data_IF_483445468295
#
_entry.id   IF_483445468295
#
_cell.length_a   1.000
_cell.length_b   1.000
_cell.length_c   1.000
_cell.angle_alpha   90.00
_cell.angle_beta   90.00
_cell.angle_gamma   90.00
#
_symmetry.space_group_name_H-M   'P 1'
#
loop_
_entity.id
_entity.type
_entity.pdbx_description
1 polymer ?
#
# COMPACT_ATOMS: atom_id res chain seq x y z
N UNK A 1 15.90 4.57 -21.57
CA UNK A 1 16.56 3.33 -22.73
C UNK A 1 18.07 3.62 -22.66
N UNK A 2 18.24 2.21 -22.51
CA UNK A 2 20.16 1.76 -22.26
C UNK A 2 20.95 2.23 -23.61
N UNK A 3 20.12 2.44 -24.57
CA UNK A 3 20.73 2.97 -26.16
C UNK A 3 20.28 4.91 -25.87
N UNK A 4 19.86 5.59 -24.71
CA UNK A 4 19.68 7.14 -24.88
C UNK A 4 21.01 7.14 -25.43
N UNK A 5 21.11 8.42 -26.80
CA UNK A 5 22.67 9.28 -26.88
C UNK A 5 23.33 10.29 -25.79
N UNK A 6 21.92 10.52 -25.19
CA UNK A 6 22.08 11.93 -23.81
C UNK A 6 22.64 11.17 -22.40
N UNK A 7 22.41 9.83 -22.27
CA UNK A 7 22.93 9.29 -21.05
C UNK A 7 23.90 9.24 -21.41
N UNK A 8 24.73 8.59 -23.30
CA UNK A 8 25.91 8.33 -23.18
C UNK A 8 26.83 9.66 -22.94
N UNK A 9 26.07 10.57 -23.95
CA UNK A 9 27.21 12.01 -23.49
C UNK A 9 27.23 12.42 -21.76
N UNK A 10 26.32 12.34 -21.15
CA UNK A 10 26.46 12.35 -19.76
C UNK A 10 27.44 11.78 -18.95
N UNK A 11 27.58 10.57 -19.23
CA UNK A 11 28.14 9.61 -18.57
C UNK A 11 29.39 9.15 -19.22
N UNK A 12 29.56 9.40 -20.34
CA UNK A 12 30.73 8.60 -21.16
C UNK A 12 30.72 7.21 -21.60
N UNK A 13 29.54 6.75 -21.11
CA UNK A 13 29.29 5.35 -21.35
C UNK A 13 28.97 4.51 -22.10
N UNK A 14 29.37 3.41 -22.64
CA UNK A 14 29.32 2.76 -24.10
C UNK A 14 27.80 1.57 -23.44
N UNK A 15 26.73 1.44 -24.04
CA UNK A 15 26.11 1.06 -23.72
C UNK A 15 26.05 -0.69 -23.76
N UNK A 16 25.67 -1.45 -22.59
CA UNK A 16 26.03 -2.72 -22.26
C UNK A 16 25.61 -3.52 -23.37
N UNK A 17 26.14 -4.79 -23.91
CA UNK A 17 25.61 -5.73 -24.93
C UNK A 17 24.37 -6.49 -23.76
N UNK A 18 23.51 -7.04 -24.46
CA UNK A 18 22.17 -7.66 -24.30
C UNK A 18 22.69 -8.98 -23.12
N UNK A 19 24.06 -9.94 -23.74
CA UNK A 19 24.36 -10.66 -22.33
C UNK A 19 25.14 -10.41 -21.40
N UNK A 20 25.59 -9.42 -21.23
CA UNK A 20 26.41 -8.31 -20.01
C UNK A 20 25.43 -7.75 -18.83
N UNK A 21 24.35 -7.38 -19.61
CA UNK A 21 23.43 -6.84 -18.97
C UNK A 21 22.42 -7.99 -18.11
N UNK A 22 22.17 -8.86 -18.95
CA UNK A 22 21.37 -10.15 -18.17
C UNK A 22 22.26 -10.89 -17.48
N UNK A 23 23.53 -11.27 -17.64
CA UNK A 23 24.71 -11.51 -16.46
C UNK A 23 24.63 -10.71 -15.26
N UNK A 24 24.67 -9.69 -15.47
CA UNK A 24 24.79 -8.66 -14.20
C UNK A 24 23.44 -9.07 -13.35
N UNK A 25 22.35 -8.72 -14.52
CA UNK A 25 20.76 -8.90 -13.63
C UNK A 25 20.72 -10.54 -12.79
N UNK A 26 21.22 -11.21 -13.46
CA UNK A 26 21.38 -12.31 -12.44
C UNK A 26 22.84 -12.68 -11.00
N UNK A 27 23.59 -12.01 -11.41
CA UNK A 27 24.94 -12.21 -10.62
C UNK A 27 25.07 -10.85 -9.14
N UNK A 28 24.53 -10.16 -9.41
CA UNK A 28 24.54 -8.83 -8.43
C UNK A 28 23.62 -9.22 -7.56
N UNK A 29 23.93 -8.41 -6.28
CA UNK A 29 22.89 -8.68 -5.04
C UNK A 29 21.90 -7.81 -5.35
N UNK A 30 20.79 -8.22 -5.23
CA UNK A 30 19.33 -7.06 -5.78
C UNK A 30 19.34 -6.18 -4.28
N UNK A 31 19.57 -6.58 -3.68
CA UNK A 31 20.20 -5.34 -2.58
C UNK A 31 20.62 -4.45 -2.92
N UNK A 32 21.62 -3.74 -4.16
CA UNK A 32 22.30 -3.15 -4.92
C UNK A 32 20.92 -1.86 -5.10
N UNK A 33 20.06 -2.67 -6.00
CA UNK A 33 19.06 -1.81 -6.26
C UNK A 33 18.41 -1.39 -5.80
N UNK A 34 17.80 -2.23 -4.35
CA UNK A 34 16.94 -1.76 -3.43
C UNK A 34 17.52 -0.62 -2.43
N UNK A 35 18.76 -0.69 -2.46
CA UNK A 35 19.76 0.47 -1.42
C UNK A 35 19.89 1.35 -2.37
N UNK A 36 19.95 1.88 -4.01
CA UNK A 36 19.82 3.01 -4.71
C UNK A 36 18.30 3.95 -4.81
N UNK A 37 17.17 2.38 -5.12
CA UNK A 37 16.04 3.31 -5.03
C UNK A 37 15.65 3.87 -3.53
N UNK A 38 15.70 3.44 -2.31
CA UNK A 38 15.55 3.98 -1.12
C UNK A 38 16.50 5.57 -1.00
N UNK A 39 17.68 5.23 -1.85
CA UNK A 39 18.62 6.66 -2.03
C UNK A 39 18.25 7.83 -2.69
N UNK A 40 17.30 7.08 -3.53
CA UNK A 40 16.51 7.78 -5.07
C UNK A 40 15.66 8.91 -3.98
N UNK A 41 14.38 8.06 -3.70
CA UNK A 41 13.57 8.72 -2.86
C UNK A 41 13.72 9.46 -1.64
N UNK A 42 14.77 9.61 -1.00
CA UNK A 42 15.19 10.26 -0.15
C UNK A 42 15.96 11.02 -0.83
N UNK A 43 17.16 11.08 -1.70
CA UNK A 43 17.28 12.83 -2.92
C UNK A 43 16.25 12.96 -3.32
N UNK A 44 15.38 12.88 -3.77
CA UNK A 44 14.03 13.71 -5.07
C UNK A 44 14.02 14.93 -3.84
N UNK A 45 13.47 15.07 -2.51
CA UNK A 45 12.56 16.24 -1.84
C UNK A 45 14.00 16.95 -2.15
N UNK A 46 15.01 17.03 -1.73
CA UNK A 46 16.53 17.55 -1.91
C UNK A 46 16.64 18.50 -3.07
N UNK A 47 16.53 17.68 -3.97
CA UNK A 47 16.51 18.47 -5.36
C UNK A 47 15.37 18.83 -5.86
N UNK A 48 14.43 18.36 -6.07
CA UNK A 48 12.91 19.02 -6.39
C UNK A 48 11.75 19.34 -5.33
N UNK A 49 12.13 20.49 -4.73
CA UNK A 49 11.14 21.08 -3.79
C UNK A 49 9.90 20.58 -4.01
N UNK A 50 8.86 20.19 -5.13
CA UNK A 50 7.74 20.12 -5.92
C UNK A 50 7.56 18.61 -4.95
N UNK A 51 8.49 17.45 -4.73
CA UNK A 51 8.90 16.38 -4.30
C UNK A 51 8.72 16.46 -2.45
N UNK A 52 7.95 15.89 -1.90
CA UNK A 52 7.99 15.38 -0.57
C UNK A 52 7.66 17.10 0.46
N UNK A 53 7.19 17.65 -0.52
CA UNK A 53 6.42 18.92 -0.17
C UNK A 53 5.18 18.55 -0.14
N UNK A 54 4.05 18.65 0.84
CA UNK A 54 2.88 18.47 1.31
C UNK A 54 2.05 18.92 0.15
N UNK A 55 2.30 18.26 -1.12
CA UNK A 55 1.89 19.26 -2.35
C UNK A 55 0.25 19.28 -2.43
N UNK A 56 -0.19 17.42 -2.11
CA UNK A 56 -1.69 17.49 -2.25
C UNK A 56 -2.24 18.07 -1.10
N UNK A 57 -2.45 18.94 -0.95
CA UNK A 57 -3.49 19.90 0.04
C UNK A 57 -4.84 20.44 -1.31
N UNK A 58 -4.67 19.72 -2.06
CA UNK A 58 -5.73 19.64 -3.04
C UNK A 58 -7.05 19.00 -2.75
N UNK A 59 -8.31 19.59 -2.58
CA UNK A 59 -9.28 18.63 -2.26
C UNK A 59 -9.83 18.15 -0.65
N UNK A 60 -10.41 17.22 -0.69
CA UNK A 60 -10.55 16.22 0.51
C UNK A 60 -9.40 15.97 1.56
N UNK A 61 -8.27 15.57 1.26
CA UNK A 61 -7.13 15.46 1.85
C UNK A 61 -6.47 16.66 2.88
N UNK A 62 -6.58 17.50 2.41
CA UNK A 62 -6.36 19.37 2.84
C UNK A 62 -7.06 19.26 4.08
N UNK A 63 -7.54 18.80 4.88
CA UNK A 63 -8.87 18.72 5.48
C UNK A 63 -8.03 17.90 7.11
N UNK A 64 -6.95 17.19 6.23
CA UNK A 64 -6.62 16.07 7.60
C UNK A 64 -5.36 16.89 7.62
N UNK A 65 -4.58 16.90 8.69
CA UNK A 65 -3.30 17.39 9.34
C UNK A 65 -2.41 16.46 9.42
N UNK A 66 -2.72 15.00 9.50
CA UNK A 66 -2.19 13.74 10.12
C UNK A 66 -1.72 13.11 8.12
N UNK A 67 -0.11 12.28 8.42
CA UNK A 67 -0.18 11.89 6.99
C UNK A 67 -1.06 10.47 6.77
N UNK A 68 -1.70 10.09 5.69
CA UNK A 68 -2.47 9.40 5.23
C UNK A 68 -1.54 8.28 3.92
N UNK A 69 -1.63 7.25 4.32
CA UNK A 69 -1.02 6.24 3.62
C UNK A 69 -1.79 5.21 2.54
N UNK A 70 -1.47 4.73 1.53
CA UNK A 70 -2.71 3.80 1.06
C UNK A 70 -1.36 2.48 0.96
N UNK A 71 -1.94 1.17 1.21
CA UNK A 71 -1.15 0.46 1.54
C UNK A 71 -1.87 -0.44 0.18
N UNK A 72 -1.26 -1.14 -0.89
CA UNK A 72 -1.96 -1.82 -2.11
C UNK A 72 -0.69 -2.77 -2.54
N UNK A 73 -1.38 -3.83 -3.17
CA UNK A 73 -0.27 -4.42 -3.99
C UNK A 73 -0.29 -4.60 -5.56
N UNK A 74 0.47 -4.90 -6.13
CA UNK A 74 0.88 -5.12 -7.58
C UNK A 74 1.27 -6.43 -7.60
N UNK A 75 0.63 -7.18 -8.55
CA UNK A 75 0.95 -8.31 -8.81
C UNK A 75 1.95 -8.08 -10.14
N UNK A 76 3.27 -8.39 -10.27
CA UNK A 76 4.32 -8.87 -11.48
C UNK A 76 4.49 -9.93 -12.40
N UNK A 77 3.77 -9.89 -13.30
CA UNK A 77 4.17 -11.55 -14.13
C UNK A 77 5.41 -11.30 -14.21
N UNK A 78 6.25 -12.61 -14.30
CA UNK A 78 7.08 -13.21 -14.64
C UNK A 78 7.59 -13.77 -15.60
N UNK A 79 8.42 -14.01 -16.55
CA UNK A 79 8.82 -15.21 -17.09
C UNK A 79 9.21 -16.27 -16.79
N UNK A 80 8.18 -17.95 -17.16
CA UNK A 80 7.87 -18.46 -16.32
C UNK A 80 9.70 -19.11 -15.39
N UNK A 81 10.58 -18.89 -16.69
CA UNK A 81 11.95 -19.69 -15.88
C UNK A 81 12.94 -18.75 -15.21
N UNK A 82 11.83 -17.38 -15.02
CA UNK A 82 13.20 -16.35 -14.55
C UNK A 82 13.27 -16.11 -13.10
N UNK A 83 13.04 -16.93 -12.52
CA UNK A 83 13.23 -17.09 -10.95
C UNK A 83 12.47 -18.19 -10.42
N UNK A 84 13.56 -19.36 -9.65
CA UNK A 84 12.71 -20.43 -8.88
C UNK A 84 12.05 -20.09 -8.17
N UNK A 85 11.76 -19.17 -7.03
CA UNK A 85 11.68 -18.43 -5.76
C UNK A 85 10.02 -18.02 -6.00
N UNK A 86 9.87 -17.54 -7.17
CA UNK A 86 8.75 -17.23 -7.60
C UNK A 86 7.74 -17.83 -8.57
N UNK A 87 7.83 -18.98 -8.60
CA UNK A 87 7.12 -20.42 -9.31
C UNK A 87 5.63 -19.97 -8.30
N UNK A 88 4.64 -19.59 -9.12
CA UNK A 88 2.95 -19.24 -8.80
C UNK A 88 2.20 -20.30 -9.96
N UNK A 89 1.86 -21.52 -9.78
CA UNK A 89 0.68 -22.59 -10.68
C UNK A 89 1.40 -22.98 -11.54
N UNK A 90 1.40 -23.90 -11.85
CA UNK A 90 1.97 -24.55 -12.99
C UNK A 90 2.48 -23.71 -14.43
N UNK A 91 3.61 -23.46 -14.52
CA UNK A 91 4.07 -22.77 -15.55
C UNK A 91 3.94 -21.15 -15.56
N UNK A 92 3.94 -20.75 -14.65
CA UNK A 92 3.48 -19.32 -14.10
C UNK A 92 4.38 -18.93 -12.84
N UNK A 93 5.35 -17.58 -12.96
CA UNK A 93 5.95 -17.04 -12.33
C UNK A 93 4.94 -15.83 -11.67
N UNK A 94 5.13 -15.31 -10.73
CA UNK A 94 4.75 -14.11 -10.26
C UNK A 94 5.22 -13.74 -9.12
N UNK A 95 5.43 -12.06 -9.17
CA UNK A 95 5.53 -11.40 -8.05
C UNK A 95 5.18 -10.41 -7.44
N UNK A 96 4.65 -10.22 -6.04
CA UNK A 96 3.84 -9.34 -5.74
C UNK A 96 4.46 -8.08 -4.83
N UNK A 97 4.54 -7.44 -5.50
CA UNK A 97 5.06 -5.69 -4.95
C UNK A 97 3.82 -5.40 -4.18
N UNK A 98 4.15 -4.96 -2.29
CA UNK A 98 3.62 -4.45 -1.39
C UNK A 98 3.96 -3.18 -1.58
N UNK A 99 3.05 -1.87 -1.32
CA UNK A 99 3.69 -1.20 -1.16
C UNK A 99 2.57 0.18 -0.44
N UNK A 100 3.24 1.06 0.61
CA UNK A 100 2.85 1.78 1.12
C UNK A 100 3.62 3.20 0.64
N UNK A 101 2.56 3.75 0.59
CA UNK A 101 2.37 5.63 -0.08
C UNK A 101 2.00 6.28 0.78
N UNK A 102 2.54 7.69 0.89
CA UNK A 102 2.07 8.69 1.82
C UNK A 102 1.44 9.16 0.56
N UNK A 103 0.38 9.58 0.69
CA UNK A 103 -0.76 10.36 -0.18
C UNK A 103 -0.71 11.89 -0.55
N UNK A 104 0.14 12.29 0.98
CA UNK A 104 0.48 13.76 0.71
C UNK A 104 1.66 13.93 -0.06
N UNK A 105 2.87 12.83 0.31
CA UNK A 105 4.05 13.22 -0.48
C UNK A 105 3.92 12.67 -1.96
N UNK A 106 3.04 11.44 -1.85
CA UNK A 106 3.20 10.46 -3.16
C UNK A 106 4.66 10.05 -3.11
N UNK A 107 4.90 10.17 -1.91
CA UNK A 107 6.59 8.87 -2.24
C UNK A 107 6.07 7.72 -1.26
N UNK A 108 6.96 6.35 -1.55
CA UNK A 108 7.00 5.18 -1.39
C UNK A 108 7.20 5.75 0.40
N UNK A 109 6.54 4.93 1.23
CA UNK A 109 7.80 4.72 2.95
C UNK A 109 7.83 3.69 2.84
N UNK A 110 7.58 2.42 2.43
CA UNK A 110 7.78 1.13 2.62
C UNK A 110 7.53 0.21 1.24
N UNK A 111 8.49 -0.47 0.64
CA UNK A 111 7.84 -1.28 -0.67
C UNK A 111 8.64 -2.50 -0.46
N UNK A 112 8.15 -4.06 -0.54
CA UNK A 112 8.85 -5.36 -0.34
C UNK A 112 7.97 -6.17 -1.59
N UNK A 113 8.89 -6.73 -2.14
CA UNK A 113 8.13 -7.70 -3.49
C UNK A 113 8.63 -8.87 -2.71
N UNK A 114 7.91 -9.59 -2.68
CA UNK A 114 7.40 -11.15 -2.20
C UNK A 114 6.82 -12.12 -3.41
N UNK A 115 6.59 -13.23 -3.25
CA UNK A 115 6.19 -14.46 -3.93
C UNK A 115 4.52 -14.20 -3.91
N UNK A 116 3.90 -14.10 -5.17
CA UNK A 116 2.57 -13.83 -5.52
C UNK A 116 1.67 -15.33 -4.62
N UNK A 117 2.51 -16.30 -3.45
CA UNK A 117 1.61 -17.08 -2.91
C UNK A 117 1.29 -16.88 -2.01
N UNK A 118 2.05 -15.82 -1.30
CA UNK A 118 0.94 -15.44 0.35
C UNK A 118 -0.36 -14.37 0.17
N UNK A 119 -1.12 -14.41 1.25
CA UNK A 119 -2.01 -13.50 1.15
C UNK A 119 -1.70 -12.26 1.72
N UNK A 120 -2.53 -11.37 1.06
CA UNK A 120 -2.10 -9.94 1.23
C UNK A 120 -2.05 -9.40 2.80
N UNK A 121 -2.89 -10.02 3.51
CA UNK A 121 -3.42 -10.30 5.40
C UNK A 121 -1.72 -10.60 6.01
N UNK A 122 -0.85 -11.70 5.25
CA UNK A 122 0.30 -11.53 6.03
C UNK A 122 1.28 -10.67 6.03
N UNK A 123 1.37 -10.10 5.07
CA UNK A 123 2.46 -8.46 4.48
C UNK A 123 1.87 -7.22 5.14
N UNK A 124 0.50 -7.15 5.66
CA UNK A 124 -0.29 -6.19 6.02
C UNK A 124 1.21 -5.66 7.49
N UNK A 125 1.01 -6.28 8.49
CA UNK A 125 2.17 -6.55 9.28
C UNK A 125 3.47 -5.71 8.83
N UNK A 126 3.96 -5.77 8.03
CA UNK A 126 5.69 -5.52 7.57
C UNK A 126 4.86 -4.16 7.12
N UNK A 127 4.24 -4.03 6.32
CA UNK A 127 4.08 -3.21 5.08
C UNK A 127 3.36 -1.76 6.31
N UNK A 128 2.64 -2.01 7.13
CA UNK A 128 2.25 -0.99 8.19
C UNK A 128 2.78 -0.75 9.53
N UNK A 129 4.43 -1.33 9.71
CA UNK A 129 4.97 -1.38 10.95
C UNK A 129 5.82 -0.07 10.67
N UNK A 130 6.06 0.72 9.69
CA UNK A 130 6.40 2.08 9.62
C UNK A 130 5.44 3.00 9.86
N UNK A 131 3.80 3.09 10.29
CA UNK A 131 3.32 4.08 10.54
C UNK A 131 3.04 4.61 12.09
N UNK A 132 3.15 5.66 12.81
CA UNK A 132 3.15 6.49 13.33
C UNK A 132 1.67 6.48 14.09
N UNK A 133 1.85 6.69 15.42
CA UNK A 133 0.84 7.54 16.13
C UNK A 133 -0.06 8.19 15.54
N UNK A 134 -1.12 8.57 15.30
CA UNK A 134 -2.06 9.25 14.68
C UNK A 134 -2.04 9.83 13.53
N UNK A 135 -1.57 8.15 12.95
CA UNK A 135 -1.55 8.44 10.87
C UNK A 135 -2.65 7.65 10.46
N UNK A 136 -3.06 8.06 9.29
CA UNK A 136 -4.30 6.66 8.74
C UNK A 136 -4.18 6.18 8.10
N UNK A 137 -3.79 4.48 7.78
CA UNK A 137 -4.13 3.91 6.75
C UNK A 137 -4.99 3.60 6.20
N UNK A 138 -4.85 3.70 4.48
CA UNK A 138 -6.44 3.02 3.81
C UNK A 138 -5.84 1.90 3.44
N UNK A 139 -6.20 0.82 2.97
CA UNK A 139 -6.19 -0.68 2.40
C UNK A 139 -7.53 -1.47 2.32
N UNK A 140 -7.32 -2.79 0.91
CA UNK A 140 -8.47 -2.90 0.72
C UNK A 140 -8.88 -4.07 1.45
N UNK A 141 -10.78 -4.94 1.08
CA UNK A 141 -10.51 -5.73 2.34
C UNK A 141 -9.24 -6.58 2.06
N UNK A 142 -8.20 -7.51 1.13
CA UNK A 142 -7.52 -8.26 1.38
C UNK A 142 -6.65 -8.41 2.18
N UNK A 143 -6.42 -7.10 3.06
CA UNK A 143 -5.33 -7.01 3.72
C UNK A 143 -5.88 -6.96 5.04
N UNK A 144 -7.49 -7.13 5.45
CA UNK A 144 -8.08 -7.03 6.45
C UNK A 144 -8.13 -8.83 7.37
N UNK A 145 -6.96 -8.41 8.78
CA UNK A 145 -7.32 -9.23 9.55
C UNK A 145 -7.08 -8.33 11.02
N UNK A 146 -7.86 -9.27 11.79
CA UNK A 146 -8.82 -8.20 13.11
C UNK A 146 -8.06 -8.51 14.16
N UNK A 147 -6.82 -9.32 14.35
CA UNK A 147 -5.39 -9.22 15.26
C UNK A 147 -4.46 -7.37 14.71
N UNK A 148 -4.80 -7.58 13.49
CA UNK A 148 -3.96 -6.88 12.98
C UNK A 148 -4.23 -5.01 13.20
N UNK A 149 -5.87 -5.29 12.75
CA UNK A 149 -6.08 -4.27 13.20
C UNK A 149 -6.29 -3.69 14.58
N UNK A 150 -6.56 -4.35 15.04
CA UNK A 150 -6.55 -4.62 16.51
C UNK A 150 -5.03 -3.60 17.02
N UNK A 151 -3.98 -4.17 16.75
CA UNK A 151 -2.34 -3.87 16.58
C UNK A 151 -2.31 -2.33 16.43
N UNK A 152 -3.13 -2.33 15.32
CA UNK A 152 -2.68 -0.71 14.56
C UNK A 152 -3.49 0.20 15.60
N UNK A 153 -5.08 -0.25 16.29
CA UNK A 153 -5.83 0.38 17.18
C UNK A 153 -5.01 0.61 18.44
N UNK A 154 -3.92 -0.08 18.76
CA UNK A 154 -3.43 0.15 20.11
C UNK A 154 -2.36 0.91 19.95
N UNK A 155 -1.69 0.88 18.86
CA UNK A 155 -0.62 1.83 18.06
C UNK A 155 -1.28 2.96 17.99
N UNK A 156 -2.19 3.43 18.45
CA UNK A 156 -2.79 5.03 17.87
C UNK A 156 -2.84 5.09 16.14
N UNK A 157 -3.04 4.03 15.55
CA UNK A 157 -2.88 4.28 13.89
C UNK A 157 -4.71 3.77 13.23
N UNK A 158 -5.17 5.47 13.11
CA UNK A 158 -6.37 4.57 11.95
C UNK A 158 -6.35 4.42 11.43
N UNK A 159 -7.06 3.05 10.94
CA UNK A 159 -6.92 2.59 9.64
C UNK A 159 -8.71 2.43 9.16
N UNK A 160 -8.65 2.49 7.77
CA UNK A 160 -10.07 2.52 6.92
C UNK A 160 -10.09 1.52 5.68
N UNK A 161 -10.99 0.69 5.64
CA UNK A 161 -10.72 -0.73 4.78
C UNK A 161 -12.10 -0.82 4.90
N UNK A 162 -12.43 -1.40 3.54
CA UNK A 162 -13.91 -2.03 2.55
C UNK A 162 -13.73 -3.03 3.82
N UNK A 163 -15.57 -3.05 4.48
CA UNK A 163 -15.93 -3.81 4.80
C UNK A 163 -16.02 -6.05 4.09
N UNK A 164 -15.82 -6.58 4.87
CA UNK A 164 -16.05 -7.91 4.31
C UNK A 164 -17.67 -8.18 3.63
N UNK A 165 -18.20 -8.54 3.19
CA UNK A 165 -19.30 -8.85 2.73
C UNK A 165 -19.86 -9.78 4.17
N UNK A 166 -19.15 -10.62 4.22
CA UNK A 166 -19.27 -11.43 5.56
C UNK A 166 -19.38 -11.48 6.82
N UNK A 167 -18.86 -10.28 7.21
CA UNK A 167 -18.96 -9.71 8.35
C UNK A 167 -20.16 -9.35 9.31
N UNK A 168 -19.96 -10.51 10.25
CA UNK A 168 -21.12 -10.56 11.54
C UNK A 168 -20.79 -9.38 12.42
N UNK A 169 -22.04 -8.64 12.71
CA UNK A 169 -21.96 -7.36 13.79
C UNK A 169 -23.19 -7.32 13.88
N UNK A 170 -23.53 -6.46 15.68
CA UNK A 170 -24.37 -5.58 15.83
C UNK A 170 -24.15 -4.93 15.33
N UNK A 171 -25.68 -3.58 14.99
CA UNK A 171 -25.45 -1.69 15.33
C UNK A 171 -25.14 -1.59 17.08
N UNK A 172 -24.93 -1.05 17.47
CA UNK A 172 -24.76 -0.22 18.73
C UNK A 172 -25.60 0.97 19.04
N UNK A 173 -24.63 2.03 18.21
CA UNK A 173 -25.13 3.20 17.64
C UNK A 173 -25.44 4.07 16.79
N UNK A 174 -26.41 4.47 15.94
CA UNK A 174 -26.58 5.58 14.69
C UNK A 174 -26.41 6.28 15.07
N UNK A 175 -25.21 7.16 14.47
CA UNK A 175 -24.80 8.63 14.29
C UNK A 175 -25.86 9.38 13.16
N UNK A 176 -26.32 10.51 13.34
CA UNK A 176 -27.20 11.19 12.36
C UNK A 176 -26.23 11.51 10.91
N UNK A 177 -26.73 11.23 9.47
CA UNK A 177 -26.06 11.35 8.83
C UNK A 177 -27.18 13.05 8.60
N UNK A 178 -26.67 13.54 7.37
CA UNK A 178 -27.05 14.76 6.36
C UNK A 178 -28.54 14.24 5.44
N UNK A 179 -29.45 14.41 5.35
CA UNK A 179 -30.34 14.14 4.50
C UNK A 179 -30.24 14.46 2.96
N UNK A 180 -29.46 15.21 2.57
CA UNK A 180 -28.37 15.20 0.94
C UNK A 180 -27.15 14.96 1.07
N UNK A 181 -26.37 13.93 1.78
CA UNK A 181 -24.76 13.62 1.93
C UNK A 181 -25.20 12.51 1.20
N UNK A 182 -24.00 12.13 0.46
CA UNK A 182 -23.44 10.70 -0.33
C UNK A 182 -23.51 9.83 1.06
N UNK A 183 -23.27 10.17 2.26
CA UNK A 183 -23.56 9.27 3.64
C UNK A 183 -24.99 8.55 4.14
N UNK A 184 -25.13 7.22 3.43
CA UNK A 184 -26.14 6.29 3.47
C UNK A 184 -26.61 6.11 5.27
N UNK A 185 -25.35 5.56 5.43
CA UNK A 185 -25.57 5.01 6.88
C UNK A 185 -24.43 5.35 7.52
N UNK A 186 -24.41 5.71 9.05
CA UNK A 186 -23.00 5.94 9.94
C UNK A 186 -23.52 5.37 11.17
N UNK A 187 -22.79 4.45 11.27
CA UNK A 187 -22.96 3.44 12.62
C UNK A 187 -21.63 3.18 13.85
N UNK A 188 -21.98 3.02 14.85
CA UNK A 188 -21.27 2.37 15.99
C UNK A 188 -21.31 0.78 15.72
N UNK A 189 -20.58 0.10 15.55
CA UNK A 189 -20.81 -1.21 15.88
C UNK A 189 -20.18 -2.23 16.75
N UNK A 190 -20.34 -3.40 16.47
CA UNK A 190 -19.87 -4.59 17.70
C UNK A 190 -19.75 -5.74 16.83
N UNK A 191 -18.33 -6.29 16.74
CA UNK A 191 -18.39 -7.42 16.28
C UNK A 191 -19.15 -8.74 16.83
N UNK A 192 -19.81 -9.74 16.29
CA UNK A 192 -20.61 -10.55 16.70
C UNK A 192 -20.28 -12.03 16.71
N UNK A 193 -19.09 -12.23 15.57
CA UNK A 193 -18.87 -13.30 15.55
C UNK A 193 -17.43 -13.90 16.21
N UNK A 194 -17.64 -14.88 16.92
CA UNK A 194 -16.63 -15.94 17.94
C UNK A 194 -15.30 -15.44 17.91
N UNK A 195 -14.96 -15.87 16.91
CA UNK A 195 -13.28 -15.46 16.58
C UNK A 195 -13.45 -14.09 16.25
N UNK A 196 -13.55 -13.19 15.68
CA UNK A 196 -13.60 -11.69 15.11
C UNK A 196 -13.67 -10.85 16.10
N UNK A 197 -14.62 -10.85 16.89
CA UNK A 197 -14.69 -10.31 18.54
C UNK A 197 -13.48 -10.83 19.40
N UNK A 198 -12.97 -11.76 19.51
CA UNK A 198 -12.31 -12.16 19.92
C UNK A 198 -10.53 -11.67 20.04
N UNK A 199 -10.55 -11.55 18.48
CA UNK A 199 -9.39 -10.90 17.90
C UNK A 199 -9.41 -9.06 17.89
N UNK A 200 -10.78 -8.29 17.93
CA UNK A 200 -11.10 -6.99 18.08
C UNK A 200 -12.23 -6.86 18.77
N UNK A 201 -11.84 -6.65 20.24
CA UNK A 201 -12.81 -6.72 21.22
C UNK A 201 -13.67 -4.83 20.88
N UNK A 202 -12.73 -4.12 20.40
CA UNK A 202 -13.17 -2.62 20.09
C UNK A 202 -14.45 -2.35 19.38
N UNK A 203 -15.03 -1.01 19.55
CA UNK A 203 -16.34 -0.86 18.76
C UNK A 203 -15.27 -0.30 17.43
N UNK A 204 -16.32 -0.72 16.01
CA UNK A 204 -15.97 -0.08 15.38
C UNK A 204 -16.87 1.16 14.25
N UNK A 205 -16.37 2.10 13.96
CA UNK A 205 -17.38 2.91 13.12
C UNK A 205 -17.47 2.56 11.64
N UNK A 206 -18.79 2.48 10.85
CA UNK A 206 -19.12 1.73 10.30
C UNK A 206 -20.19 2.69 8.92
N UNK A 207 -18.82 3.36 8.17
CA UNK A 207 -19.99 3.89 7.27
C UNK A 207 -20.89 3.59 5.79
N UNK A 208 -21.65 3.58 5.17
CA UNK A 208 -22.12 3.14 4.07
C UNK A 208 -22.94 4.17 3.23
N UNK A 209 -21.39 5.03 1.98
CA UNK A 209 -22.03 5.71 1.38
C UNK A 209 -21.76 5.69 -0.36
N UNK A 210 -22.45 6.55 -0.67
CA UNK A 210 -22.32 6.72 -2.48
C UNK A 210 -21.20 7.27 -2.62
N UNK A 211 -20.67 6.84 -3.58
CA UNK A 211 -19.20 7.42 -4.56
C UNK A 211 -19.52 7.14 -5.91
N UNK A 212 -19.16 8.55 -6.60
CA UNK A 212 -19.32 8.32 -8.00
C UNK A 212 -17.76 8.27 -8.32
N UNK A 213 -17.54 7.10 -9.61
CA UNK A 213 -17.19 6.49 -9.90
C UNK A 213 -16.66 6.69 -11.09
N UNK A 214 -15.72 7.53 -11.42
CA UNK A 214 -15.84 8.31 -13.43
C UNK A 214 -17.16 8.78 -13.85
N UNK A 215 -17.57 9.37 -13.13
CA UNK A 215 -18.76 9.97 -13.87
C UNK A 215 -20.04 9.34 -13.65
N UNK A 216 -19.88 8.09 -12.69
CA UNK A 216 -21.24 7.10 -12.90
C UNK A 216 -21.86 6.96 -11.42
#
# INVERSE_FOLDING_TARGET
>A
DLNSSELRAIRGATPPRRNTFSHANRTRDPRMAEALYWQMVEYLPTVASSFGARRIRSGYLRRFNTAIHAVDSTTIQLVANCMDWAKHRRRKAAAKCHMNLDLHTMLPRYAVVDTAKFHDSKKAWEVCAVLQDGEIVVFDKAYLDFVHLNDLDDRGVFWVSRAKDNMQYRTVKKLSTTSHGSVLRDEIIELTGVRTKQRYPKRLRLVEAIIEVDGK
#
